data_IF_191620664545
#
_entry.id   IF_191620664545
#
_cell.length_a   1.000
_cell.length_b   1.000
_cell.length_c   1.000
_cell.angle_alpha   90.00
_cell.angle_beta   90.00
_cell.angle_gamma   90.00
#
_symmetry.space_group_name_H-M   'P 1'
#
loop_
_entity.id
_entity.type
_entity.pdbx_description
1 polymer ?
#
# COMPACT_ATOMS: atom_id res chain seq x y z
N UNK A 1 44.26 34.24 16.67
CA UNK A 1 44.05 33.28 15.37
C UNK A 1 43.05 32.06 16.26
N UNK A 2 42.82 31.84 17.48
CA UNK A 2 41.91 31.05 17.79
C UNK A 2 40.06 31.11 17.47
N UNK A 3 39.87 32.72 17.22
CA UNK A 3 38.72 32.54 17.34
C UNK A 3 37.72 32.47 15.99
N UNK A 4 39.01 32.39 14.76
CA UNK A 4 38.16 31.68 13.43
C UNK A 4 37.94 30.54 12.99
N UNK A 5 38.86 29.31 13.64
CA UNK A 5 38.74 28.19 13.55
C UNK A 5 37.54 27.21 14.38
N UNK A 6 37.22 28.23 15.56
CA UNK A 6 35.73 27.60 16.42
C UNK A 6 34.76 27.80 15.39
N UNK A 7 34.52 29.21 14.81
CA UNK A 7 33.54 29.57 14.14
C UNK A 7 33.32 28.96 12.50
N UNK A 8 34.48 28.29 12.25
CA UNK A 8 34.15 27.31 11.41
C UNK A 8 34.11 26.55 11.44
N UNK A 9 34.59 25.74 12.54
CA UNK A 9 34.07 23.96 12.75
C UNK A 9 32.25 24.15 13.48
N UNK A 10 32.22 25.24 13.72
CA UNK A 10 30.18 25.16 13.98
C UNK A 10 29.66 25.53 12.94
N UNK A 11 30.34 26.16 12.26
CA UNK A 11 29.63 26.29 10.68
C UNK A 11 29.36 24.76 10.08
N UNK A 12 30.71 24.08 10.02
CA UNK A 12 31.11 22.73 9.25
C UNK A 12 30.15 22.07 10.34
N UNK A 13 29.89 22.42 11.37
CA UNK A 13 28.86 21.32 11.93
C UNK A 13 26.96 21.17 11.92
N UNK A 14 26.97 22.84 11.81
CA UNK A 14 25.52 23.42 11.34
C UNK A 14 25.73 22.96 10.19
N UNK A 15 26.31 22.33 9.12
CA UNK A 15 26.16 22.54 7.04
C UNK A 15 25.60 21.11 7.64
N UNK A 16 26.37 20.35 8.47
CA UNK A 16 26.38 18.55 8.37
C UNK A 16 24.99 18.44 9.15
N UNK A 17 24.34 19.27 10.25
CA UNK A 17 23.22 19.03 10.86
C UNK A 17 22.17 19.20 9.57
N UNK A 18 21.83 20.21 9.11
CA UNK A 18 21.06 20.78 8.15
C UNK A 18 21.07 19.60 6.64
N UNK A 19 22.42 19.00 6.06
CA UNK A 19 22.17 17.86 5.40
C UNK A 19 21.61 16.75 5.91
N UNK A 20 21.71 16.40 6.93
CA UNK A 20 21.25 15.57 7.85
C UNK A 20 20.25 15.30 7.75
N UNK A 21 19.35 16.59 7.67
CA UNK A 21 17.72 16.86 8.51
C UNK A 21 16.90 16.89 7.22
N UNK A 22 17.48 17.35 5.92
CA UNK A 22 17.36 17.19 4.82
C UNK A 22 16.38 15.65 4.49
N UNK A 23 17.69 14.81 4.53
CA UNK A 23 17.65 13.61 4.40
C UNK A 23 17.19 12.58 5.05
N UNK A 24 16.44 13.28 6.56
CA UNK A 24 15.83 12.51 7.30
C UNK A 24 14.36 13.26 6.97
N UNK A 25 14.31 14.45 6.80
CA UNK A 25 12.65 15.03 6.98
C UNK A 25 12.04 14.66 5.55
N UNK A 26 13.01 14.87 4.15
CA UNK A 26 12.23 15.02 2.70
C UNK A 26 12.49 13.31 2.66
N UNK A 27 13.40 12.37 2.75
CA UNK A 27 13.67 10.51 2.23
C UNK A 27 13.52 9.76 3.64
N UNK A 28 13.16 10.45 4.52
CA UNK A 28 13.01 9.09 5.48
C UNK A 28 13.90 8.42 6.07
N UNK A 29 15.19 8.95 5.96
CA UNK A 29 16.25 8.03 5.68
C UNK A 29 17.40 8.28 6.87
N UNK A 30 16.25 7.87 8.16
CA UNK A 30 16.62 8.35 9.87
C UNK A 30 18.20 7.21 10.07
N UNK A 31 19.04 7.90 10.71
CA UNK A 31 20.62 7.53 11.20
C UNK A 31 21.33 7.01 9.68
N UNK A 32 21.28 7.82 8.70
CA UNK A 32 22.21 8.02 7.92
C UNK A 32 22.90 8.65 7.52
N UNK A 33 24.12 8.83 7.31
CA UNK A 33 25.21 10.26 6.77
C UNK A 33 24.77 10.20 4.99
N UNK A 34 24.84 11.61 4.63
CA UNK A 34 25.52 11.88 3.59
C UNK A 34 26.86 11.92 3.27
N UNK A 35 27.08 11.51 2.02
CA UNK A 35 28.58 11.25 1.50
C UNK A 35 28.61 11.90 0.40
N UNK A 36 28.08 12.17 -0.69
CA UNK A 36 28.07 13.39 -1.44
C UNK A 36 26.74 13.27 -2.66
N UNK A 37 26.43 14.21 -3.57
CA UNK A 37 25.34 14.22 -4.64
C UNK A 37 25.71 14.24 -6.10
N UNK A 38 25.49 12.93 -7.14
CA UNK A 38 25.65 13.33 -8.30
C UNK A 38 24.73 13.95 -9.00
N UNK A 39 25.06 13.98 -10.33
CA UNK A 39 24.22 14.58 -11.05
C UNK A 39 24.13 13.79 -12.99
N UNK A 40 23.29 13.15 -13.05
CA UNK A 40 23.74 12.71 -14.73
C UNK A 40 22.24 12.69 -15.32
N UNK A 41 21.87 12.82 -16.44
CA UNK A 41 20.69 13.52 -17.28
C UNK A 41 19.36 13.95 -16.24
N UNK A 42 18.10 13.61 -15.93
CA UNK A 42 17.36 13.76 -14.95
C UNK A 42 17.14 12.98 -14.42
N UNK A 43 18.38 12.58 -13.38
CA UNK A 43 18.37 11.87 -12.04
C UNK A 43 19.06 12.54 -11.55
N UNK A 44 19.51 12.93 -9.75
CA UNK A 44 19.96 12.88 -8.91
C UNK A 44 20.17 11.57 -8.39
N UNK A 45 21.66 11.50 -7.97
CA UNK A 45 22.11 10.27 -7.39
C UNK A 45 22.37 10.92 -5.66
N UNK A 46 22.04 10.26 -4.60
CA UNK A 46 22.71 10.63 -3.47
C UNK A 46 23.13 9.79 -2.68
N UNK A 47 24.42 9.46 -2.27
CA UNK A 47 25.15 8.70 -1.87
C UNK A 47 25.26 8.93 -0.46
N UNK A 48 25.12 7.76 -0.18
CA UNK A 48 24.43 7.90 1.72
C UNK A 48 25.07 6.81 2.26
N UNK A 49 25.25 6.53 3.88
CA UNK A 49 25.52 5.09 4.42
C UNK A 49 25.04 5.30 5.96
N UNK A 50 24.91 4.33 6.16
CA UNK A 50 24.25 4.29 8.16
C UNK A 50 25.34 4.97 8.43
N UNK A 51 25.08 5.79 9.27
CA UNK A 51 25.78 6.02 10.94
C UNK A 51 26.40 5.36 11.76
N UNK A 52 28.01 4.86 11.93
CA UNK A 52 28.76 3.98 12.46
C UNK A 52 27.90 3.74 13.55
N UNK A 53 27.60 4.58 14.61
CA UNK A 53 27.29 4.43 16.12
C UNK A 53 25.63 4.02 15.84
N UNK A 54 25.06 3.96 14.82
CA UNK A 54 23.90 3.23 14.10
C UNK A 54 23.52 1.90 14.02
N UNK A 55 24.46 0.91 13.94
CA UNK A 55 24.84 0.30 13.23
C UNK A 55 24.53 -0.94 14.56
N UNK A 56 23.89 -1.67 14.37
CA UNK A 56 23.07 -2.85 15.35
C UNK A 56 23.05 -4.35 14.58
N UNK A 57 23.40 -5.42 15.18
CA UNK A 57 22.81 -6.82 14.69
C UNK A 57 21.92 -6.85 14.69
N UNK A 58 21.37 -7.25 13.14
CA UNK A 58 20.11 -7.35 12.64
C UNK A 58 19.11 -8.59 13.42
N UNK A 59 19.69 -9.28 14.29
CA UNK A 59 19.21 -10.88 15.00
C UNK A 59 18.63 -10.23 16.65
N UNK A 60 20.17 -9.60 16.97
CA UNK A 60 19.97 -9.76 18.85
C UNK A 60 20.25 -7.98 19.32
N UNK A 61 20.52 -7.31 18.54
CA UNK A 61 20.81 -5.59 18.00
C UNK A 61 21.63 -5.08 18.82
N UNK A 62 22.97 -5.96 19.25
CA UNK A 62 23.80 -5.74 19.41
C UNK A 62 24.66 -4.77 18.92
N UNK A 63 25.26 -3.29 19.31
CA UNK A 63 26.53 -3.15 18.93
C UNK A 63 27.70 -3.52 18.68
N UNK A 64 28.06 -4.92 19.29
CA UNK A 64 29.44 -5.29 18.65
C UNK A 64 29.69 -6.16 17.91
N UNK A 65 29.45 -5.55 16.53
CA UNK A 65 30.02 -6.02 15.49
C UNK A 65 31.38 -5.78 14.85
N UNK A 66 31.96 -6.65 14.01
CA UNK A 66 33.03 -6.85 13.05
C UNK A 66 32.56 -6.56 11.45
N UNK A 67 33.06 -5.18 10.56
CA UNK A 67 32.64 -5.34 9.37
C UNK A 67 33.42 -6.47 8.48
N UNK A 68 32.31 -7.19 7.61
CA UNK A 68 33.01 -7.96 6.73
C UNK A 68 32.73 -7.59 5.50
N UNK A 69 32.65 -6.60 4.71
CA UNK A 69 32.45 -5.75 3.76
C UNK A 69 31.14 -5.47 3.44
N UNK A 70 31.16 -4.42 2.42
CA UNK A 70 29.85 -3.25 2.37
C UNK A 70 29.49 -4.01 0.40
N UNK A 71 27.96 -3.56 0.37
CA UNK A 71 27.63 -3.98 -0.82
C UNK A 71 26.67 -2.53 -1.18
N UNK A 72 26.83 -2.05 -2.29
CA UNK A 72 25.98 -0.61 -3.00
C UNK A 72 25.01 -1.47 -3.14
N UNK A 73 23.64 -0.58 -2.93
CA UNK A 73 21.91 -0.87 -3.48
C UNK A 73 21.84 0.39 -4.14
N UNK A 74 20.81 0.57 -4.73
CA UNK A 74 20.19 1.67 -5.50
C UNK A 74 18.73 1.77 -4.79
N UNK A 75 17.94 2.61 -4.48
CA UNK A 75 16.77 2.66 -3.94
C UNK A 75 15.68 4.28 -4.95
N UNK A 76 14.58 4.02 -5.21
CA UNK A 76 13.81 5.31 -6.09
C UNK A 76 13.50 5.65 -4.96
N UNK A 77 13.33 7.22 -4.47
CA UNK A 77 12.58 7.90 -4.06
C UNK A 77 12.19 8.96 -4.61
N UNK A 78 11.23 9.95 -3.86
CA UNK A 78 9.99 10.53 -4.26
C UNK A 78 10.96 11.90 -5.00
N UNK A 79 10.75 11.95 -5.72
CA UNK A 79 11.34 12.88 -6.95
C UNK A 79 11.01 14.00 -6.60
N UNK A 80 11.90 14.99 -6.91
CA UNK A 80 12.44 16.59 -6.45
C UNK A 80 12.06 17.13 -7.77
N UNK A 81 10.98 18.01 -8.03
CA UNK A 81 10.88 18.32 -9.15
C UNK A 81 10.19 17.49 -10.62
N UNK A 82 11.09 17.65 -11.33
CA UNK A 82 10.95 16.38 -13.07
C UNK A 82 12.26 15.90 -12.78
N UNK A 83 13.11 15.85 -11.47
CA UNK A 83 13.92 14.76 -11.39
C UNK A 83 14.17 13.48 -10.50
N UNK A 84 14.04 12.41 -11.20
CA UNK A 84 14.42 11.30 -10.07
C UNK A 84 15.32 11.68 -9.42
N UNK A 85 14.83 11.04 -8.28
CA UNK A 85 16.05 10.76 -6.89
C UNK A 85 16.04 9.34 -6.77
N UNK A 86 17.64 9.17 -6.83
CA UNK A 86 17.99 7.67 -6.94
C UNK A 86 19.11 7.75 -5.29
N UNK A 87 18.53 6.64 -4.22
CA UNK A 87 19.99 6.78 -3.41
C UNK A 87 20.69 5.53 -3.58
N UNK A 88 21.77 6.13 -3.57
CA UNK A 88 23.03 5.13 -3.32
C UNK A 88 23.56 4.52 -2.21
N UNK A 89 23.16 3.35 -1.55
CA UNK A 89 23.25 3.00 -0.19
C UNK A 89 24.56 1.88 0.06
N UNK A 90 25.72 2.52 0.63
CA UNK A 90 26.66 1.65 0.99
C UNK A 90 26.22 0.68 2.20
N UNK A 91 25.88 -0.42 1.92
CA UNK A 91 25.17 -1.84 3.05
C UNK A 91 26.27 -1.90 3.84
N UNK A 92 26.25 -2.38 4.46
CA UNK A 92 27.51 -3.12 5.33
C UNK A 92 26.94 -4.57 5.68
N UNK A 93 27.97 -5.57 5.60
CA UNK A 93 27.80 -6.68 6.17
C UNK A 93 29.29 -6.98 7.33
N UNK A 94 27.83 -7.42 8.16
CA UNK A 94 28.66 -7.56 9.99
C UNK A 94 28.71 -8.88 10.06
N UNK A 95 29.89 -9.52 11.07
CA UNK A 95 29.64 -10.54 11.96
C UNK A 95 29.63 -9.73 13.08
N UNK A 96 28.43 -10.28 14.22
CA UNK A 96 28.11 -10.24 15.63
C UNK A 96 29.48 -10.84 16.21
N UNK A 97 29.62 -10.18 17.36
CA UNK A 97 30.63 -10.60 18.87
C UNK A 97 29.61 -11.43 19.50
N UNK A 98 28.55 -11.36 18.90
CA UNK A 98 27.28 -11.81 20.55
C UNK A 98 26.46 -13.47 19.87
N UNK A 99 25.81 -13.04 18.76
CA UNK A 99 25.16 -14.03 18.80
C UNK A 99 25.98 -15.04 17.19
N UNK A 100 27.30 -14.68 17.00
CA UNK A 100 28.00 -15.01 15.82
C UNK A 100 27.26 -14.61 14.04
N UNK A 101 25.77 -14.09 14.05
CA UNK A 101 25.18 -14.38 12.60
C UNK A 101 26.28 -13.53 12.09
N UNK A 102 26.76 -13.79 10.65
CA UNK A 102 26.87 -12.82 9.70
C UNK A 102 26.14 -12.50 8.27
N UNK A 103 25.51 -10.83 8.80
CA UNK A 103 24.37 -10.59 8.08
C UNK A 103 24.66 -9.34 7.61
N UNK A 104 24.07 -8.75 6.57
CA UNK A 104 23.77 -7.74 6.16
C UNK A 104 22.80 -6.64 7.34
N UNK A 105 23.22 -5.47 7.50
CA UNK A 105 22.29 -4.66 8.76
C UNK A 105 21.29 -4.02 7.73
N UNK A 106 19.92 -4.00 8.40
CA UNK A 106 18.72 -3.59 8.31
C UNK A 106 18.38 -2.09 7.83
N UNK A 107 17.80 -2.06 6.52
CA UNK A 107 17.61 -0.81 6.04
C UNK A 107 16.30 -0.47 6.32
N UNK A 108 16.63 0.69 6.98
CA UNK A 108 15.16 1.34 7.93
C UNK A 108 13.90 2.17 7.08
N UNK A 109 14.53 2.56 5.78
CA UNK A 109 13.83 3.56 4.72
C UNK A 109 12.97 3.05 4.05
N UNK A 110 13.75 1.72 3.34
CA UNK A 110 12.66 0.41 2.37
C UNK A 110 12.22 -0.66 2.98
N UNK A 111 11.17 -1.13 2.52
CA UNK A 111 11.04 -3.07 2.61
C UNK A 111 12.53 -3.70 2.03
N UNK A 112 11.91 -5.01 2.66
CA UNK A 112 12.71 -6.35 2.47
C UNK A 112 12.71 -6.43 1.05
N UNK A 113 13.74 -6.44 0.33
CA UNK A 113 13.87 -6.50 -1.42
C UNK A 113 13.15 -6.05 -1.93
N UNK A 114 12.86 -4.97 -1.67
CA UNK A 114 11.82 -3.95 -2.74
C UNK A 114 13.38 -2.91 -3.14
N UNK A 115 13.31 -2.09 -4.19
CA UNK A 115 14.38 -0.97 -4.49
C UNK A 115 13.92 0.49 -4.84
N UNK A 116 13.02 0.83 -4.05
CA UNK A 116 12.22 1.17 -3.80
C UNK A 116 12.40 2.45 -2.30
N UNK A 117 11.86 3.39 -1.71
CA UNK A 117 11.84 3.35 -0.42
C UNK A 117 10.36 3.67 -0.16
N UNK A 118 10.02 3.83 1.05
CA UNK A 118 8.33 3.48 1.67
C UNK A 118 7.82 4.98 1.21
N UNK A 119 9.03 6.18 1.10
CA UNK A 119 7.98 7.44 1.13
C UNK A 119 7.69 7.32 -0.53
N UNK A 120 8.59 6.90 -1.46
CA UNK A 120 8.19 6.55 -2.98
C UNK A 120 6.94 5.78 -2.83
N UNK A 121 7.23 4.57 -2.41
CA UNK A 121 5.70 3.83 -2.38
C UNK A 121 4.37 4.59 -2.08
N UNK A 122 4.64 5.11 -1.09
CA UNK A 122 3.57 6.47 -0.28
C UNK A 122 3.18 7.29 -1.28
N UNK A 123 4.15 8.01 -2.27
CA UNK A 123 3.88 8.79 -3.12
C UNK A 123 3.33 8.17 -4.42
N UNK A 124 3.36 7.12 -4.69
CA UNK A 124 2.91 6.32 -5.76
C UNK A 124 1.28 5.74 -5.12
N UNK A 125 1.03 5.69 -4.22
CA UNK A 125 0.02 5.84 -3.93
C UNK A 125 -1.20 7.00 -3.80
N UNK A 126 -0.50 8.10 -3.35
CA UNK A 126 -1.23 8.97 -3.56
C UNK A 126 -1.22 9.58 -4.81
N UNK A 127 -0.59 9.34 -5.86
CA UNK A 127 -1.19 9.35 -7.15
C UNK A 127 -2.13 8.55 -7.66
N UNK A 128 -2.05 7.10 -7.12
CA UNK A 128 -3.12 6.27 -7.44
C UNK A 128 -4.44 6.60 -7.35
N UNK A 129 -4.94 7.64 -6.16
CA UNK A 129 -6.10 8.58 -5.92
C UNK A 129 -6.61 9.21 -7.43
N UNK A 130 -6.02 9.74 -8.07
CA UNK A 130 -5.90 10.34 -9.43
C UNK A 130 -6.13 9.79 -10.54
N UNK A 131 -5.62 8.60 -10.89
CA UNK A 131 -4.89 8.15 -12.03
C UNK A 131 -4.59 7.05 -12.00
N UNK A 132 -4.55 6.28 -13.51
CA UNK A 132 -4.40 5.04 -13.55
C UNK A 132 -2.76 4.31 -13.53
N UNK A 133 -2.98 3.09 -13.02
CA UNK A 133 -1.41 2.32 -12.32
C UNK A 133 -0.60 2.85 -13.82
N UNK A 134 -0.97 2.57 -15.01
CA UNK A 134 0.02 2.53 -15.81
C UNK A 134 0.36 4.41 -16.05
N UNK A 135 -0.52 5.27 -15.88
CA UNK A 135 0.11 6.82 -15.95
C UNK A 135 0.97 7.00 -14.83
N UNK A 136 0.32 6.17 -13.52
CA UNK A 136 1.83 6.39 -12.42
C UNK A 136 3.14 5.56 -12.83
N UNK A 137 3.01 4.64 -13.05
CA UNK A 137 4.22 3.82 -13.66
C UNK A 137 4.88 4.89 -14.74
N UNK A 138 4.54 5.41 -15.85
CA UNK A 138 4.94 6.54 -17.03
C UNK A 138 5.49 7.53 -16.19
N UNK A 139 4.67 8.46 -15.34
CA UNK A 139 4.99 9.46 -14.47
C UNK A 139 6.11 9.29 -14.01
N UNK A 140 6.46 8.26 -12.84
CA UNK A 140 7.69 7.60 -11.99
C UNK A 140 8.90 6.96 -12.52
N UNK A 141 8.40 6.67 -13.94
CA UNK A 141 9.22 6.28 -15.16
C UNK A 141 9.83 4.72 -14.34
N UNK A 142 8.96 3.75 -13.50
CA UNK A 142 9.24 2.36 -13.14
C UNK A 142 7.85 1.98 -14.04
N UNK A 143 8.09 0.41 -13.54
CA UNK A 143 6.86 -1.12 -14.20
C UNK A 143 5.28 -0.71 -13.89
N UNK A 144 4.87 -1.08 -14.95
CA UNK A 144 3.47 -1.23 -14.37
C UNK A 144 3.16 -2.24 -12.85
N UNK A 145 4.39 -3.23 -13.05
CA UNK A 145 4.15 -4.23 -12.15
C UNK A 145 4.41 -4.29 -10.74
N UNK A 146 5.51 -2.86 -10.47
CA UNK A 146 5.97 -2.26 -9.55
C UNK A 146 4.86 -1.98 -8.62
N UNK A 147 4.33 -0.44 -9.55
CA UNK A 147 2.84 0.53 -8.95
C UNK A 147 1.62 -0.17 -8.77
N UNK A 148 1.43 -1.72 -9.42
CA UNK A 148 0.20 -2.84 -8.61
C UNK A 148 1.15 -3.26 -7.84
N UNK A 149 2.03 -4.28 -7.52
CA UNK A 149 2.95 -4.24 -5.97
C UNK A 149 2.50 -3.88 -5.00
N UNK A 150 3.01 -2.14 -5.34
CA UNK A 150 2.60 -1.09 -4.06
C UNK A 150 1.40 -1.28 -3.70
N UNK A 151 0.27 -1.11 -4.59
CA UNK A 151 -0.75 -1.07 -4.40
C UNK A 151 -1.65 -2.23 -3.97
N UNK A 152 -0.95 -3.36 -4.13
CA UNK A 152 -1.64 -4.98 -3.20
C UNK A 152 -1.11 -4.74 -2.24
N UNK A 153 0.35 -4.80 -2.33
CA UNK A 153 0.58 -4.66 -0.66
C UNK A 153 -0.10 -3.22 0.30
N UNK A 154 -0.32 -2.59 -0.34
CA UNK A 154 -1.10 -1.43 0.59
C UNK A 154 -2.68 -2.26 1.06
N UNK A 155 -3.38 -2.56 -0.19
CA UNK A 155 -4.78 -2.98 -0.11
C UNK A 155 -4.17 -4.23 0.92
N UNK A 156 -4.07 -5.38 0.93
CA UNK A 156 -3.74 -6.35 1.58
C UNK A 156 -3.36 -6.02 3.55
N UNK A 157 -2.67 -4.99 3.63
CA UNK A 157 -2.31 -4.49 4.59
C UNK A 157 -3.32 -3.77 5.52
N UNK A 158 -4.08 -2.92 4.65
CA UNK A 158 -4.81 -2.17 5.58
C UNK A 158 -6.53 -2.49 5.38
N UNK A 159 -7.19 -3.76 3.96
CA UNK A 159 -8.34 -3.94 3.86
C UNK A 159 -8.78 -5.11 3.87
N UNK A 160 -7.84 -6.11 4.16
CA UNK A 160 -7.60 -7.79 4.28
C UNK A 160 -8.83 -8.43 5.49
N UNK A 161 -8.85 -7.71 6.30
CA UNK A 161 -9.65 -7.73 7.11
C UNK A 161 -10.74 -6.65 7.89
N UNK A 162 -11.87 -6.68 6.81
CA UNK A 162 -12.36 -5.87 7.25
C UNK A 162 -13.13 -5.85 8.57
N UNK A 163 -13.77 -4.98 9.51
CA UNK A 163 -14.38 -5.27 10.82
C UNK A 163 -15.99 -5.46 10.01
N UNK A 164 -16.45 -6.56 10.10
CA UNK A 164 -18.00 -6.50 10.43
C UNK A 164 -18.94 -6.19 11.14
N UNK A 165 -18.57 -6.28 12.44
CA UNK A 165 -19.76 -5.89 13.36
C UNK A 165 -20.12 -5.10 13.65
N UNK A 166 -19.72 -3.66 13.14
CA UNK A 166 -20.77 -2.28 13.04
C UNK A 166 -21.79 -2.52 11.69
N UNK A 167 -21.66 -3.16 10.61
CA UNK A 167 -22.79 -3.52 9.57
C UNK A 167 -23.65 -3.33 9.92
N UNK A 168 -24.32 -2.66 8.85
CA UNK A 168 -26.28 -2.51 9.82
C UNK A 168 -27.48 -1.97 8.10
N UNK A 169 -26.14 -1.79 7.03
CA UNK A 169 -26.85 -1.67 5.93
C UNK A 169 -25.89 -2.01 4.58
N UNK A 170 -26.05 -3.42 4.15
CA UNK A 170 -25.36 -4.23 3.00
C UNK A 170 -26.02 -3.99 1.86
N UNK A 171 -25.11 -3.78 0.60
CA UNK A 171 -25.60 -4.14 -0.60
C UNK A 171 -24.74 -5.29 -1.25
N UNK A 172 -25.06 -5.94 -1.84
CA UNK A 172 -24.67 -7.13 -2.55
C UNK A 172 -24.61 -7.18 -4.52
N UNK A 173 -23.68 -7.14 -4.92
CA UNK A 173 -24.24 -6.70 -6.34
C UNK A 173 -22.47 -7.81 -7.09
N UNK A 174 -23.03 -7.66 -8.45
CA UNK A 174 -21.64 -8.55 -9.50
C UNK A 174 -20.72 -8.03 -10.23
N UNK A 175 -19.54 -7.92 -10.32
CA UNK A 175 -19.14 -7.39 -11.11
C UNK A 175 -18.27 -8.32 -12.36
N UNK A 176 -18.35 -7.89 -13.67
CA UNK A 176 -17.96 -8.95 -14.68
C UNK A 176 -16.37 -8.51 -14.39
N UNK A 177 -14.99 -9.51 -14.45
CA UNK A 177 -14.22 -9.37 -14.73
C UNK A 177 -12.93 -9.52 -15.19
N UNK A 178 -13.62 -9.66 -16.77
CA UNK A 178 -13.26 -9.88 -18.05
C UNK A 178 -13.79 -10.75 -18.88
N UNK A 179 -13.14 -11.18 -20.21
CA UNK A 179 -13.73 -12.35 -20.98
C UNK A 179 -14.25 -13.80 -20.66
N UNK A 180 -15.00 -14.37 -20.92
CA UNK A 180 -15.91 -15.81 -20.69
C UNK A 180 -16.51 -15.76 -19.23
N UNK A 181 -17.11 -14.93 -19.02
CA UNK A 181 -18.47 -15.14 -17.57
C UNK A 181 -17.64 -14.99 -16.86
N UNK A 182 -16.49 -14.13 -15.73
CA UNK A 182 -15.93 -14.03 -15.04
C UNK A 182 -16.59 -13.34 -14.23
N UNK A 183 -17.24 -13.73 -12.91
CA UNK A 183 -17.60 -12.94 -12.03
C UNK A 183 -17.26 -12.53 -11.08
N UNK A 184 -17.12 -11.82 -10.02
CA UNK A 184 -16.94 -11.56 -8.59
C UNK A 184 -18.49 -10.91 -8.17
N UNK A 185 -18.66 -12.13 -6.88
CA UNK A 185 -19.62 -10.73 -6.15
C UNK A 185 -19.25 -10.19 -4.83
N UNK A 186 -19.69 -9.03 -4.81
CA UNK A 186 -19.52 -8.37 -4.04
C UNK A 186 -20.00 -7.46 -2.78
N UNK A 187 -19.57 -7.56 -1.76
CA UNK A 187 -20.50 -7.03 -0.30
C UNK A 187 -20.30 -5.42 0.13
N UNK A 188 -20.76 -4.71 -0.09
CA UNK A 188 -20.52 -3.16 0.43
C UNK A 188 -21.45 -3.22 1.34
N UNK A 189 -20.79 -2.03 2.68
CA UNK A 189 -21.16 -1.08 3.29
C UNK A 189 -21.88 0.00 2.98
N UNK A 190 -23.12 0.07 3.45
CA UNK A 190 -23.93 1.11 2.35
C UNK A 190 -23.55 2.49 3.45
N UNK A 191 -23.11 2.55 4.54
CA UNK A 191 -22.74 3.88 5.31
C UNK A 191 -21.54 4.37 4.73
N UNK A 192 -20.19 3.41 4.50
CA UNK A 192 -19.07 4.26 4.78
C UNK A 192 -18.66 3.85 2.97
N UNK A 193 -19.76 3.13 1.84
CA UNK A 193 -19.18 3.03 0.83
C UNK A 193 -17.90 1.60 0.83
N UNK A 194 -17.36 1.21 1.30
CA UNK A 194 -16.35 0.11 1.82
C UNK A 194 -16.78 -1.05 1.17
N UNK A 195 -15.60 -1.88 0.66
CA UNK A 195 -15.81 -3.08 0.20
C UNK A 195 -15.49 -4.04 1.16
N UNK A 196 -16.86 -4.94 2.14
CA UNK A 196 -16.16 -6.15 2.96
C UNK A 196 -16.31 -6.99 2.59
N UNK A 197 -16.49 -7.83 1.91
CA UNK A 197 -16.27 -8.96 0.79
C UNK A 197 -16.20 -8.85 -0.61
N UNK A 198 -15.37 -9.89 -1.29
CA UNK A 198 -15.58 -10.21 -2.53
C UNK A 198 -15.40 -11.69 -2.59
N UNK A 199 -16.48 -12.22 -3.22
CA UNK A 199 -16.50 -13.76 -3.32
C UNK A 199 -16.04 -14.02 -4.89
N UNK A 200 -15.81 -15.24 -5.00
CA UNK A 200 -15.23 -15.64 -6.56
C UNK A 200 -16.82 -16.27 -7.30
N UNK A 201 -16.84 -16.32 -8.56
CA UNK A 201 -17.67 -16.19 -8.97
C UNK A 201 -19.48 -15.48 -8.63
N UNK A 202 -20.79 -16.07 -8.99
CA UNK A 202 -21.79 -15.46 -9.16
C UNK A 202 -22.88 -15.99 -8.31
N UNK A 203 -23.96 -15.90 -7.60
CA UNK A 203 -24.79 -16.49 -7.38
C UNK A 203 -25.09 -16.95 -5.72
N UNK A 204 -25.67 -17.45 -5.18
CA UNK A 204 -25.82 -17.48 -3.65
C UNK A 204 -24.45 -18.02 -2.79
N UNK A 205 -23.74 -19.07 -3.72
CA UNK A 205 -23.05 -20.27 -3.00
C UNK A 205 -21.53 -19.10 -2.72
N UNK A 206 -21.63 -18.10 -3.89
CA UNK A 206 -20.42 -17.16 -3.47
C UNK A 206 -20.42 -16.20 -2.16
N UNK A 207 -21.89 -16.30 -1.58
CA UNK A 207 -21.65 -15.54 -0.21
C UNK A 207 -21.50 -16.67 0.84
N UNK A 208 -21.40 -17.75 0.96
CA UNK A 208 -21.49 -18.63 1.96
C UNK A 208 -20.17 -18.18 2.82
N UNK A 209 -19.01 -17.64 2.75
CA UNK A 209 -18.11 -17.42 3.42
C UNK A 209 -18.55 -16.39 4.07
N UNK A 210 -19.17 -15.16 3.52
CA UNK A 210 -19.17 -13.98 3.93
C UNK A 210 -20.31 -14.52 4.91
N UNK A 211 -21.62 -15.11 4.85
CA UNK A 211 -22.44 -14.98 6.32
C UNK A 211 -21.75 -16.13 7.57
N UNK A 212 -21.09 -16.78 6.91
CA UNK A 212 -19.82 -17.69 8.28
C UNK A 212 -19.05 -16.14 9.24
N UNK A 213 -18.69 -15.32 8.42
CA UNK A 213 -18.14 -14.33 9.06
C UNK A 213 -18.96 -13.17 9.37
N UNK A 214 -19.82 -13.11 8.84
CA UNK A 214 -21.39 -11.76 9.44
C UNK A 214 -21.83 -12.51 10.63
N UNK A 215 -21.64 -13.93 10.87
CA UNK A 215 -22.46 -14.57 12.13
C UNK A 215 -21.48 -14.62 13.47
N UNK A 216 -20.48 -14.80 12.87
CA UNK A 216 -19.08 -15.22 13.80
C UNK A 216 -18.71 -13.30 14.66
N UNK A 217 -19.11 -12.11 13.22
CA UNK A 217 -19.12 -10.99 13.54
C UNK A 217 -20.18 -10.60 14.69
N UNK A 218 -21.52 -11.35 14.64
CA UNK A 218 -22.77 -10.82 15.28
C UNK A 218 -23.07 -9.20 15.18
N UNK A 219 -22.96 -9.34 13.95
CA UNK A 219 -23.47 -7.50 12.97
C UNK A 219 -25.04 -7.92 13.00
N UNK A 220 -25.68 -6.75 12.83
CA UNK A 220 -27.05 -6.38 13.30
C UNK A 220 -27.46 -5.72 11.64
N UNK A 221 -28.17 -6.51 10.87
CA UNK A 221 -28.19 -6.36 9.38
C UNK A 221 -29.54 -6.06 9.39
N UNK A 222 -29.50 -4.45 9.39
CA UNK A 222 -31.30 -3.61 9.44
C UNK A 222 -32.03 -4.26 7.59
N UNK A 223 -31.39 -3.78 6.67
CA UNK A 223 -31.31 -3.17 5.12
C UNK A 223 -30.21 -4.50 4.23
N UNK A 224 -30.91 -5.22 3.23
CA UNK A 224 -29.89 -5.67 2.18
C UNK A 224 -30.32 -5.66 0.79
N UNK A 225 -29.69 -4.17 0.04
CA UNK A 225 -29.63 -3.65 -1.57
C UNK A 225 -29.36 -4.43 -1.82
N UNK A 226 -30.16 -5.08 -2.87
CA UNK A 226 -29.54 -6.30 -4.23
C UNK A 226 -30.46 -6.09 -5.20
N UNK A 227 -30.15 -6.73 -6.42
CA UNK A 227 -30.78 -7.18 -7.80
C UNK A 227 -31.85 -7.49 -7.33
N UNK A 228 -32.46 -8.17 -8.46
CA UNK A 228 -34.18 -8.74 -8.10
C UNK A 228 -33.92 -9.87 -8.72
N UNK A 229 -32.70 -10.90 -8.63
CA UNK A 229 -32.57 -12.11 -8.52
C UNK A 229 -32.62 -13.18 -7.55
N UNK A 230 -33.58 -14.22 -7.96
CA UNK A 230 -34.27 -15.21 -7.16
C UNK A 230 -32.89 -15.23 -6.05
N UNK A 231 -32.11 -16.04 -6.22
CA UNK A 231 -30.92 -16.56 -5.88
C UNK A 231 -30.43 -15.94 -4.87
N UNK A 232 -30.27 -14.75 -5.08
CA UNK A 232 -29.84 -13.20 -3.93
C UNK A 232 -31.16 -13.39 -2.91
N UNK A 233 -32.11 -13.34 -3.24
CA UNK A 233 -33.40 -12.99 -2.56
C UNK A 233 -33.21 -14.14 -1.75
N UNK A 234 -33.46 -15.49 -2.01
CA UNK A 234 -33.37 -16.68 -1.20
C UNK A 234 -32.43 -16.90 -0.12
N UNK A 235 -31.17 -16.30 -0.87
CA UNK A 235 -29.64 -16.10 0.05
C UNK A 235 -30.14 -15.66 1.44
N UNK A 236 -30.75 -14.08 1.26
CA UNK A 236 -30.53 -13.07 2.46
C UNK A 236 -32.19 -13.43 3.07
N UNK A 237 -33.01 -13.97 2.47
CA UNK A 237 -33.81 -14.56 3.33
C UNK A 237 -33.58 -15.74 4.57
N UNK A 238 -32.73 -16.55 3.59
CA UNK A 238 -32.41 -17.57 4.53
C UNK A 238 -31.31 -16.69 5.87
N UNK A 239 -30.34 -16.34 5.69
CA UNK A 239 -29.47 -16.21 6.61
C UNK A 239 -29.28 -14.47 7.86
N UNK A 240 -30.75 -13.58 6.61
CA UNK A 240 -30.60 -12.59 7.54
C UNK A 240 -32.22 -12.13 7.59
N UNK A 241 -33.15 -13.39 8.06
CA UNK A 241 -34.45 -13.27 7.97
C UNK A 241 -35.06 -11.89 8.66
N UNK A 242 -34.76 -11.02 9.72
CA UNK A 242 -35.38 -10.07 9.90
C UNK A 242 -34.84 -8.46 9.02
N UNK A 243 -34.11 -8.98 8.16
CA UNK A 243 -33.37 -7.65 6.93
C UNK A 243 -34.49 -7.12 6.30
N UNK A 244 -34.64 -5.81 5.83
CA UNK A 244 -35.29 -5.53 5.10
C UNK A 244 -34.83 -5.52 3.63
N UNK A 245 -35.47 -6.20 2.58
CA UNK A 245 -34.60 -6.41 1.16
C UNK A 245 -35.42 -4.96 0.51
N UNK A 246 -33.71 -4.48 -0.11
CA UNK A 246 -34.49 -3.20 -0.73
C UNK A 246 -33.99 -3.51 -2.13
N UNK A 247 -34.63 -2.95 -3.69
CA UNK A 247 -34.51 -3.39 -4.61
C UNK A 247 -33.35 -2.62 -5.15
N UNK A 248 -32.37 -2.82 -6.15
CA UNK A 248 -31.54 -1.57 -6.66
C UNK A 248 -32.72 -0.92 -7.70
N UNK A 249 -32.55 0.32 -7.61
CA UNK A 249 -33.70 1.37 -8.37
C UNK A 249 -33.27 1.56 -10.17
N UNK A 250 -31.90 0.89 -10.16
CA UNK A 250 -31.64 0.74 -11.76
C UNK A 250 -31.81 -0.12 -12.47
N UNK A 251 -31.81 -1.57 -11.70
CA UNK A 251 -32.61 -2.76 -11.87
C UNK A 251 -34.00 -2.87 -12.55
N UNK A 252 -34.96 -1.97 -11.26
CA UNK A 252 -36.07 -1.83 -11.85
C UNK A 252 -36.66 -0.90 -12.85
N UNK A 253 -36.05 0.06 -13.03
CA UNK A 253 -36.39 0.82 -13.73
C UNK A 253 -35.63 0.26 -15.62
N UNK A 254 -34.65 -0.57 -15.36
CA UNK A 254 -34.10 -1.33 -16.69
C UNK A 254 -36.03 -2.35 -17.10
N UNK A 255 -35.85 -3.17 -15.68
CA UNK A 255 -37.23 -4.44 -16.14
C UNK A 255 -38.26 -3.40 -16.62
N UNK A 256 -38.25 -2.32 -16.19
CA UNK A 256 -39.90 -1.33 -16.42
C UNK A 256 -39.75 -0.79 -17.93
N UNK A 257 -38.82 -0.38 -18.52
CA UNK A 257 -38.47 0.16 -19.81
C UNK A 257 -38.28 -1.22 -20.67
N UNK A 258 -37.49 -2.34 -20.61
CA UNK A 258 -37.38 -3.25 -21.17
C UNK A 258 -39.15 -4.34 -21.49
N UNK A 259 -39.95 -4.14 -20.58
CA UNK A 259 -41.33 -4.29 -20.84
C UNK A 259 -42.18 -3.49 -21.85
N UNK A 260 -41.66 -2.01 -21.11
CA UNK A 260 -42.26 -1.15 -22.12
C UNK A 260 -41.96 -1.19 -23.43
N UNK A 261 -40.82 -1.41 -23.96
CA UNK A 261 -39.67 -1.60 -25.35
C UNK A 261 -40.97 -2.74 -25.90
N UNK A 262 -41.51 -3.68 -25.24
CA UNK A 262 -41.80 -5.17 -26.02
C UNK A 262 -43.10 -4.64 -26.22
N UNK A 263 -44.38 -3.79 -25.53
CA UNK A 263 -45.64 -3.48 -25.76
C UNK A 263 -45.34 -3.05 -26.89
N UNK A 264 -44.45 -1.82 -27.04
CA UNK A 264 -44.33 -0.99 -28.50
C UNK A 264 -44.11 -2.00 -30.13
N UNK A 265 -43.38 -2.85 -29.67
CA UNK A 265 -43.58 -3.89 -31.13
C UNK A 265 -44.60 -5.26 -30.93
#
# INVERSE_FOLDING_TARGET
>A
RHGITFQVRTILERISTISTSFIYHALGCIGYQYLKTSYKKNKIFIFIRKHPDKIRCPECDSCKVIFKGTKTRHFKSVPIGKKQIILVVVIQRIKCKECHCIKQIKIGFANPKKSYTRSFAHYALELLKFSTINDVARHLHISWDTIKEIQKDYLLKHFCKPNLSDLTQIAIDEISIGRKHKYLTIVLDLKTSAIVFIGDGKGADSLVPFWKKLHRAKAHIEAVAIDMSRAYIKAVCSNLPKAAIVFDHFHVVKLFNDRLSKLRH
#
